data_IF_675843748859
#
_entry.id   IF_675843748859
#
_cell.length_a   1.000
_cell.length_b   1.000
_cell.length_c   1.000
_cell.angle_alpha   90.00
_cell.angle_beta   90.00
_cell.angle_gamma   90.00
#
_symmetry.space_group_name_H-M   'P 1'
#
loop_
_entity.id
_entity.type
_entity.pdbx_description
1 polymer ?
#
# COMPACT_ATOMS: atom_id res chain seq x y z
N UNK A 1 -29.56 8.89 0.25
CA UNK A 1 -28.69 10.09 1.11
C UNK A 1 -27.59 10.65 0.87
N UNK A 2 -26.97 11.98 0.52
CA UNK A 2 -25.79 12.58 0.37
C UNK A 2 -24.57 12.93 1.72
N UNK A 3 -23.55 12.37 1.37
CA UNK A 3 -22.32 12.42 2.22
C UNK A 3 -21.18 13.28 1.92
N UNK A 4 -20.42 14.24 2.45
CA UNK A 4 -19.74 14.99 1.84
C UNK A 4 -18.39 14.52 2.78
N UNK A 5 -16.92 14.59 2.59
CA UNK A 5 -16.00 14.31 3.51
C UNK A 5 -14.60 14.91 3.53
N UNK A 6 -14.40 15.71 4.48
CA UNK A 6 -12.97 16.31 4.07
C UNK A 6 -12.03 15.84 5.53
N UNK A 7 -10.44 15.80 4.67
CA UNK A 7 -9.61 15.38 6.40
C UNK A 7 -8.28 16.16 5.31
N UNK A 8 -7.75 16.87 5.70
CA UNK A 8 -6.55 17.79 5.50
C UNK A 8 -5.01 17.59 6.30
N UNK A 9 -4.25 17.76 6.05
CA UNK A 9 -2.75 17.80 6.98
C UNK A 9 -2.48 18.98 6.49
N UNK A 10 -1.78 19.54 7.40
CA UNK A 10 -0.33 20.80 7.06
C UNK A 10 1.29 19.83 7.21
N UNK A 11 1.70 19.90 6.10
CA UNK A 11 2.98 19.39 5.79
C UNK A 11 4.12 20.04 6.28
N UNK A 12 5.18 20.03 7.04
CA UNK A 12 6.31 20.58 6.83
C UNK A 12 7.54 19.61 6.51
N UNK A 13 8.28 19.61 5.88
CA UNK A 13 9.67 18.92 5.63
C UNK A 13 10.63 19.97 5.28
N UNK A 14 12.14 19.85 5.63
CA UNK A 14 13.09 20.75 5.26
C UNK A 14 13.76 20.05 4.14
N UNK A 15 14.54 21.31 2.96
CA UNK A 15 14.99 21.09 1.81
C UNK A 15 16.55 20.15 1.78
N UNK A 16 16.31 18.78 1.43
CA UNK A 16 17.51 18.13 1.22
C UNK A 16 19.21 18.20 0.18
N UNK A 17 19.76 17.93 0.50
CA UNK A 17 20.71 18.08 -0.57
C UNK A 17 20.31 16.89 -2.07
N UNK A 18 20.93 17.24 -3.67
CA UNK A 18 20.41 16.18 -4.02
C UNK A 18 21.20 14.99 -4.06
N UNK A 19 20.33 13.53 -4.21
CA UNK A 19 20.98 12.88 -4.17
C UNK A 19 22.46 12.85 -4.93
N UNK A 20 23.61 11.54 -4.32
CA UNK A 20 24.46 11.79 -4.75
C UNK A 20 24.89 11.01 -5.83
N UNK A 21 25.74 10.89 -6.74
CA UNK A 21 25.54 10.58 -8.08
C UNK A 21 25.47 9.03 -8.10
N UNK A 22 26.25 8.24 -6.87
CA UNK A 22 25.86 6.88 -7.03
C UNK A 22 24.54 6.26 -7.09
N UNK A 23 23.84 7.29 -6.04
CA UNK A 23 22.40 6.95 -5.96
C UNK A 23 21.52 7.00 -6.61
N UNK A 24 21.81 8.08 -7.72
CA UNK A 24 21.09 8.71 -8.81
C UNK A 24 21.56 7.46 -10.09
N UNK A 25 22.18 7.02 -10.24
CA UNK A 25 22.52 5.65 -11.11
C UNK A 25 22.57 4.48 -10.78
N UNK A 26 22.55 4.09 -9.04
CA UNK A 26 21.64 2.73 -8.76
C UNK A 26 19.81 2.89 -8.60
N UNK A 27 19.18 3.92 -8.96
CA UNK A 27 17.70 4.35 -9.44
C UNK A 27 17.71 4.24 -10.77
N UNK A 28 18.45 4.69 -11.79
CA UNK A 28 18.18 4.94 -12.85
C UNK A 28 18.48 3.47 -13.62
N UNK A 29 19.39 2.18 -13.14
CA UNK A 29 19.53 1.11 -13.13
C UNK A 29 18.55 0.36 -12.73
N UNK A 30 17.72 -0.08 -11.40
CA UNK A 30 16.49 -0.09 -10.87
C UNK A 30 15.68 -0.46 -11.71
N UNK A 31 15.01 1.05 -11.97
CA UNK A 31 13.82 1.45 -12.50
C UNK A 31 14.36 1.54 -13.79
N UNK A 32 15.13 1.19 -14.78
CA UNK A 32 15.34 1.33 -16.35
C UNK A 32 14.86 2.70 -16.57
N UNK A 33 15.19 3.68 -16.02
CA UNK A 33 15.07 5.07 -16.67
C UNK A 33 16.29 5.78 -16.70
N UNK A 34 16.37 6.87 -17.44
CA UNK A 34 17.60 7.66 -17.75
C UNK A 34 18.17 8.03 -16.16
N UNK A 35 19.15 8.79 -16.00
CA UNK A 35 19.79 9.14 -14.86
C UNK A 35 18.80 10.90 -14.43
N UNK A 36 18.56 10.51 -13.42
CA UNK A 36 18.21 12.06 -12.76
C UNK A 36 19.08 13.11 -12.93
N UNK A 37 18.96 14.33 -13.03
CA UNK A 37 19.36 15.35 -13.04
C UNK A 37 19.72 15.32 -11.51
N UNK A 38 21.15 16.18 -11.02
CA UNK A 38 21.18 16.61 -10.30
C UNK A 38 20.63 17.80 -9.64
N UNK A 39 19.35 17.19 -9.20
CA UNK A 39 18.82 18.84 -8.00
C UNK A 39 18.54 18.90 -6.76
N UNK A 40 18.28 19.96 -6.18
CA UNK A 40 17.93 19.64 -4.61
C UNK A 40 16.80 19.31 -4.58
N UNK A 41 16.33 18.09 -3.33
CA UNK A 41 15.05 17.99 -2.98
C UNK A 41 14.46 19.46 -2.00
N UNK A 42 13.46 19.99 -2.39
CA UNK A 42 12.53 21.58 -1.89
C UNK A 42 11.91 21.17 -0.89
N UNK A 43 11.97 21.67 0.06
CA UNK A 43 11.50 21.76 1.21
C UNK A 43 9.50 21.35 1.15
N UNK A 44 9.28 21.06 1.80
CA UNK A 44 7.80 20.67 1.72
C UNK A 44 6.87 21.66 2.65
N UNK A 45 6.24 22.88 2.37
CA UNK A 45 5.58 23.21 3.18
C UNK A 45 4.36 23.93 2.31
N UNK A 46 3.01 23.11 2.96
CA UNK A 46 1.98 22.73 2.22
C UNK A 46 0.70 22.03 3.07
N UNK A 47 -0.55 23.08 3.20
CA UNK A 47 -1.68 22.60 3.38
C UNK A 47 -2.38 21.00 1.98
N UNK A 48 -2.41 19.46 2.22
CA UNK A 48 -3.01 18.81 1.72
C UNK A 48 -4.13 18.31 1.88
N UNK A 49 -4.50 18.48 0.95
CA UNK A 49 -5.66 17.55 1.07
C UNK A 49 -5.50 15.97 1.24
N UNK A 50 -5.97 15.15 1.96
CA UNK A 50 -5.88 13.57 1.89
C UNK A 50 -7.08 13.30 1.24
N UNK A 51 -8.08 13.26 2.42
CA UNK A 51 -9.54 12.57 1.80
C UNK A 51 -10.16 13.95 1.82
N UNK A 52 -11.03 13.94 0.24
CA UNK A 52 -12.17 15.13 -0.30
C UNK A 52 -12.47 14.24 -0.96
N UNK A 53 -14.19 14.00 -0.36
CA UNK A 53 -15.06 13.43 -1.33
C UNK A 53 -16.21 13.87 -0.95
N UNK A 54 -17.29 13.20 -2.65
CA UNK A 54 -18.84 13.24 -2.05
C UNK A 54 -19.19 11.70 -2.83
N UNK A 55 -20.26 11.35 -1.36
CA UNK A 55 -20.80 10.19 -1.73
C UNK A 55 -22.28 10.38 -1.65
N UNK A 56 -23.02 9.54 -2.21
CA UNK A 56 -24.39 9.11 -2.69
C UNK A 56 -24.75 7.35 -2.28
N UNK A 57 -25.28 7.54 -0.66
CA UNK A 57 -26.11 6.32 -0.68
C UNK A 57 -26.97 5.93 -1.03
N UNK A 58 -27.40 5.09 -1.10
CA UNK A 58 -28.53 4.25 -2.09
C UNK A 58 -28.69 2.93 -1.92
N UNK A 59 -29.82 2.21 -1.30
CA UNK A 59 -29.88 0.77 -1.20
C UNK A 59 -28.61 -0.11 -1.05
N UNK A 60 -28.23 -0.24 0.31
CA UNK A 60 -27.06 -0.44 0.20
C UNK A 60 -25.94 -0.01 -0.56
N UNK A 61 -25.55 0.52 -1.30
CA UNK A 61 -24.61 0.55 -2.01
C UNK A 61 -23.88 2.39 -1.69
N UNK A 62 -22.78 2.36 -1.16
CA UNK A 62 -22.16 4.00 -1.32
C UNK A 62 -21.59 4.16 -3.07
N UNK A 63 -21.68 5.32 -3.54
CA UNK A 63 -20.98 5.50 -4.40
C UNK A 63 -20.50 6.97 -4.59
N UNK A 64 -19.15 7.09 -4.26
CA UNK A 64 -18.48 8.01 -3.98
C UNK A 64 -17.21 8.48 -5.22
N UNK A 65 -16.99 10.46 -5.42
CA UNK A 65 -15.89 10.82 -6.28
C UNK A 65 -15.18 11.43 -5.68
N UNK A 66 -14.25 11.41 -5.77
CA UNK A 66 -13.28 12.77 -4.99
C UNK A 66 -11.60 11.62 -4.75
N UNK A 67 -10.97 12.84 -3.75
CA UNK A 67 -9.88 11.96 -3.22
C UNK A 67 -10.17 10.76 -2.07
N UNK A 68 -9.22 9.34 -2.05
CA UNK A 68 -9.60 8.62 -0.96
C UNK A 68 -8.49 7.77 -0.94
N UNK A 69 -8.47 7.81 0.14
CA UNK A 69 -7.83 6.38 1.07
C UNK A 69 -8.35 5.10 1.13
N UNK A 70 -7.51 4.23 0.20
CA UNK A 70 -7.68 3.17 0.68
C UNK A 70 -7.00 2.01 1.56
N UNK A 71 -7.41 0.61 2.04
CA UNK A 71 -6.73 -0.39 3.14
C UNK A 71 -7.28 -1.47 2.51
N UNK A 72 -6.57 -2.16 1.74
CA UNK A 72 -6.85 -3.27 1.77
C UNK A 72 -6.05 -4.59 2.10
N UNK A 73 -6.37 -5.04 3.23
CA UNK A 73 -5.88 -5.80 3.91
C UNK A 73 -6.20 -5.93 5.66
N UNK A 74 -5.96 -7.57 6.21
CA UNK A 74 -6.22 -7.36 7.68
C UNK A 74 -5.35 -6.88 8.42
N UNK A 75 -3.72 -6.76 7.92
CA UNK A 75 -2.79 -6.14 9.04
C UNK A 75 -2.86 -4.59 9.23
N UNK A 76 -2.55 -4.28 10.74
CA UNK A 76 -2.41 -2.70 10.91
C UNK A 76 -1.50 -1.66 9.95
N UNK A 77 -0.16 -2.66 9.92
CA UNK A 77 0.96 -2.57 9.52
C UNK A 77 1.51 -1.61 7.97
N UNK A 78 0.18 -1.90 7.43
CA UNK A 78 0.09 -1.61 5.94
C UNK A 78 -0.07 -2.77 5.06
N UNK A 79 -0.98 -3.16 4.38
CA UNK A 79 -1.56 -3.84 3.54
C UNK A 79 -0.77 -4.31 1.79
N UNK A 80 -0.40 -5.38 1.56
CA UNK A 80 0.39 -5.64 0.01
C UNK A 80 -0.13 -4.96 -1.23
N UNK A 81 -1.53 -4.53 -1.06
CA UNK A 81 -2.23 -4.41 -2.42
C UNK A 81 -2.22 -2.80 -2.29
N UNK A 82 -2.73 -2.10 -1.78
CA UNK A 82 -3.48 -0.79 -1.22
C UNK A 82 -3.24 -0.36 0.00
N UNK A 83 -2.39 0.27 0.31
CA UNK A 83 -2.24 1.01 1.66
C UNK A 83 -2.45 2.49 1.76
N UNK A 84 -1.93 3.27 2.68
CA UNK A 84 -2.02 4.39 3.08
C UNK A 84 -0.86 5.12 2.73
N UNK A 85 0.09 4.28 2.34
CA UNK A 85 1.28 4.98 2.34
C UNK A 85 1.64 5.85 1.05
N UNK A 86 0.86 6.03 0.01
CA UNK A 86 0.79 7.16 -0.66
C UNK A 86 -0.35 8.06 -0.57
N UNK A 87 -0.51 9.22 -1.37
CA UNK A 87 -0.86 9.96 -1.64
C UNK A 87 -2.92 9.57 -1.46
N UNK A 88 -3.66 10.01 -1.29
CA UNK A 88 -5.64 9.29 -1.29
C UNK A 88 -5.52 9.98 -3.12
N UNK A 89 -6.06 8.76 -4.12
CA UNK A 89 -6.19 9.14 -5.23
C UNK A 89 -7.52 9.27 -5.64
N UNK A 90 -7.20 10.39 -6.39
CA UNK A 90 -8.88 10.62 -6.93
C UNK A 90 -9.80 9.54 -7.51
N UNK A 91 -10.98 8.86 -7.01
CA UNK A 91 -11.19 7.82 -7.60
C UNK A 91 -12.47 8.36 -7.85
N UNK A 92 -13.38 7.52 -9.08
CA UNK A 92 -14.46 6.88 -8.49
C UNK A 92 -14.53 5.53 -7.99
N UNK A 93 -15.49 5.48 -6.73
CA UNK A 93 -15.65 4.25 -6.09
C UNK A 93 -16.55 3.90 -5.64
N UNK A 94 -17.13 2.54 -5.74
CA UNK A 94 -18.57 1.75 -5.50
C UNK A 94 -18.04 0.81 -4.13
N UNK A 95 -18.85 1.16 -3.13
CA UNK A 95 -18.48 -0.02 -2.22
C UNK A 95 -20.28 -0.78 -1.44
N UNK A 96 -20.22 -1.50 -1.29
CA UNK A 96 -21.23 -1.99 -0.18
C UNK A 96 -20.96 -2.07 0.84
N UNK A 97 -22.40 -1.16 1.33
CA UNK A 97 -22.24 -0.67 2.81
C UNK A 97 -22.50 -1.69 3.66
N UNK A 98 -23.41 -2.52 3.31
CA UNK A 98 -24.13 -3.68 3.82
C UNK A 98 -23.40 -4.98 3.04
N UNK A 99 -22.87 -6.06 3.81
CA UNK A 99 -22.84 -7.38 3.48
C UNK A 99 -24.04 -8.11 2.98
N UNK A 100 -24.26 -8.73 1.86
CA UNK A 100 -25.28 -9.50 1.49
C UNK A 100 -24.83 -10.79 1.21
N UNK A 101 -25.89 -12.17 1.29
CA UNK A 101 -25.41 -13.25 1.04
C UNK A 101 -25.60 -13.90 -0.52
N UNK A 102 -24.68 -14.45 -0.96
CA UNK A 102 -24.80 -15.04 -2.42
C UNK A 102 -26.22 -16.10 -2.46
N UNK A 103 -26.82 -16.15 -2.97
CA UNK A 103 -28.14 -17.02 -3.75
C UNK A 103 -27.45 -18.64 -3.64
N UNK A 104 -27.80 -19.90 -2.98
CA UNK A 104 -27.85 -21.62 -3.43
C UNK A 104 -26.96 -21.48 -2.99
N UNK A 105 -25.58 -22.19 -3.91
CA UNK A 105 -25.13 -22.82 -3.32
C UNK A 105 -23.62 -22.18 -3.06
N UNK A 106 -23.93 -20.87 -3.60
CA UNK A 106 -22.49 -20.10 -2.84
C UNK A 106 -23.04 -19.52 -1.89
N UNK A 107 -24.29 -19.95 -1.18
CA UNK A 107 -24.11 -19.18 0.04
C UNK A 107 -23.37 -19.80 1.57
N UNK A 108 -22.91 -20.72 1.11
CA UNK A 108 -21.79 -20.81 2.42
C UNK A 108 -20.50 -20.61 2.31
N UNK A 109 -20.07 -19.47 1.47
CA UNK A 109 -19.59 -18.38 1.25
C UNK A 109 -19.37 -17.42 2.24
N UNK A 110 -20.65 -17.28 3.00
CA UNK A 110 -20.86 -16.75 3.96
C UNK A 110 -21.22 -14.81 3.07
N UNK A 111 -21.87 -13.92 4.45
CA UNK A 111 -21.67 -12.82 3.70
C UNK A 111 -20.99 -11.97 3.09
N UNK A 112 -21.04 -11.53 1.78
CA UNK A 112 -19.83 -10.45 0.96
C UNK A 112 -20.41 -9.20 0.88
N UNK A 113 -18.78 -8.71 0.74
CA UNK A 113 -19.18 -7.09 0.64
C UNK A 113 -18.10 -7.31 -0.85
N UNK A 114 -18.18 -6.10 -1.44
CA UNK A 114 -17.65 -5.64 -2.71
C UNK A 114 -17.50 -4.43 -2.45
N UNK A 115 -16.48 -3.72 -3.22
CA UNK A 115 -15.58 -3.40 -3.51
C UNK A 115 -14.64 -2.62 -4.43
N UNK A 116 -15.08 -1.69 -5.24
CA UNK A 116 -14.74 -1.39 -6.80
C UNK A 116 -14.10 0.22 -7.11
N UNK A 117 -13.33 0.37 -7.66
CA UNK A 117 -12.87 1.85 -8.13
C UNK A 117 -11.93 2.29 -8.81
N UNK A 118 -12.19 3.14 -9.91
CA UNK A 118 -11.55 3.38 -10.96
C UNK A 118 -10.66 5.13 -10.43
N UNK A 119 -9.54 5.33 -10.98
CA UNK A 119 -8.88 6.39 -10.49
C UNK A 119 -7.68 7.11 -11.00
N UNK A 120 -7.24 7.87 -11.45
CA UNK A 120 -6.25 8.97 -12.07
C UNK A 120 -4.99 8.55 -11.14
N UNK A 121 -3.93 8.18 -11.49
CA UNK A 121 -2.74 8.42 -11.16
C UNK A 121 -1.68 9.97 -11.12
N UNK A 122 -1.28 10.11 -10.43
CA UNK A 122 -0.31 11.56 -10.37
C UNK A 122 1.19 11.30 -10.33
N UNK A 123 2.10 12.30 -10.38
CA UNK A 123 3.21 12.09 -10.64
C UNK A 123 4.07 10.91 -11.42
N UNK A 124 3.53 9.97 -11.81
CA UNK A 124 4.38 9.41 -12.83
C UNK A 124 4.68 9.89 -14.15
N UNK A 125 6.36 9.92 -14.28
CA UNK A 125 7.15 9.98 -14.49
C UNK A 125 7.69 9.67 -16.26
N UNK A 126 7.53 7.78 -15.83
CA UNK A 126 8.07 7.28 -17.28
C UNK A 126 7.13 5.91 -17.10
N UNK A 127 6.92 6.17 -18.83
CA UNK A 127 6.05 5.17 -19.59
C UNK A 127 6.88 3.92 -20.74
N UNK A 128 6.92 2.76 -20.55
CA UNK A 128 7.69 2.24 -21.85
C UNK A 128 6.49 1.76 -22.68
N UNK A 129 6.24 2.57 -24.20
CA UNK A 129 4.98 2.46 -25.38
C UNK A 129 5.71 2.13 -26.57
N UNK A 130 5.13 1.53 -27.48
CA UNK A 130 5.62 1.57 -28.56
C UNK A 130 6.55 2.11 -29.34
N UNK A 131 6.45 3.49 -28.93
CA UNK A 131 7.34 4.38 -29.81
C UNK A 131 8.61 4.40 -28.68
N UNK A 132 9.08 3.59 -28.16
CA UNK A 132 10.15 4.17 -26.99
C UNK A 132 9.83 4.19 -25.81
N UNK A 133 10.55 4.71 -24.85
CA UNK A 133 10.71 5.07 -23.51
C UNK A 133 10.31 7.10 -23.39
N UNK A 134 8.85 6.47 -22.53
CA UNK A 134 8.56 8.45 -22.88
C UNK A 134 8.65 8.59 -21.39
N UNK A 135 8.92 9.90 -21.32
CA UNK A 135 9.06 10.71 -19.72
C UNK A 135 10.20 11.38 -19.39
N UNK A 136 10.47 12.03 -18.49
CA UNK A 136 11.38 12.65 -18.28
C UNK A 136 11.63 12.94 -16.59
N UNK A 137 12.59 13.14 -15.84
CA UNK A 137 12.52 13.08 -14.79
C UNK A 137 12.10 14.32 -13.68
N UNK A 138 11.55 14.73 -13.14
CA UNK A 138 10.78 15.64 -12.42
C UNK A 138 9.65 16.47 -13.27
N UNK A 139 9.21 15.53 -14.16
CA UNK A 139 8.21 16.17 -15.62
C UNK A 139 7.46 14.67 -15.24
N UNK A 140 5.92 15.26 -14.56
CA UNK A 140 4.46 14.07 -14.62
C UNK A 140 4.24 13.78 -15.99
N UNK A 141 4.13 12.40 -16.58
CA UNK A 141 3.08 12.40 -17.84
C UNK A 141 1.95 12.57 -18.11
N UNK A 142 1.66 13.62 -19.48
CA UNK A 142 0.50 13.80 -19.74
C UNK A 142 0.27 13.04 -21.06
N UNK A 143 -1.05 12.28 -21.18
CA UNK A 143 -2.03 12.28 -19.63
C UNK A 143 -1.55 11.61 -18.66
N UNK A 144 -1.83 11.49 -17.38
CA UNK A 144 -1.42 10.53 -16.31
C UNK A 144 -2.35 9.22 -16.56
N UNK A 145 -1.82 7.98 -16.48
CA UNK A 145 -2.51 6.82 -16.39
C UNK A 145 -3.36 6.48 -15.08
N UNK A 146 -4.25 5.64 -15.04
CA UNK A 146 -5.07 5.52 -14.45
C UNK A 146 -4.94 4.11 -13.58
N UNK A 147 -5.54 3.64 -12.44
CA UNK A 147 -5.95 2.46 -11.56
C UNK A 147 -6.93 2.26 -11.70
N UNK A 148 -7.16 0.91 -11.57
CA UNK A 148 -8.95 0.36 -11.21
C UNK A 148 -8.50 -1.05 -10.12
N UNK A 149 -9.45 -0.98 -9.39
CA UNK A 149 -9.48 -2.61 -8.43
C UNK A 149 -10.79 -2.46 -8.38
N UNK A 150 -10.83 -3.95 -7.65
CA UNK A 150 -11.92 -4.84 -7.14
C UNK A 150 -11.56 -5.81 -6.24
N UNK A 151 -12.21 -5.69 -5.34
CA UNK A 151 -12.08 -6.17 -3.94
C UNK A 151 -13.43 -7.20 -3.78
N UNK A 152 -13.45 -8.42 -3.64
CA UNK A 152 -14.61 -9.26 -2.55
C UNK A 152 -14.19 -9.75 -1.70
N UNK A 153 -14.59 -9.83 -0.18
CA UNK A 153 -14.00 -10.07 0.51
C UNK A 153 -15.48 -11.02 1.25
N UNK A 154 -15.02 -12.19 1.94
CA UNK A 154 -16.42 -12.79 2.28
C UNK A 154 -15.76 -13.67 3.66
N UNK A 155 -17.34 -14.37 4.67
CA UNK A 155 -17.06 -14.27 6.18
C UNK A 155 -18.27 -15.61 6.38
N UNK A 156 -17.32 -16.74 5.50
CA UNK A 156 -17.97 -18.36 5.61
C UNK A 156 -18.47 -18.78 7.16
N UNK A 157 -17.71 -18.40 8.09
CA UNK A 157 -17.98 -18.46 9.65
C UNK A 157 -17.80 -17.53 10.39
N UNK A 158 -18.18 -17.39 11.61
CA UNK A 158 -17.99 -16.44 12.24
C UNK A 158 -16.23 -16.14 12.85
N UNK A 159 -15.52 -16.81 12.75
CA UNK A 159 -13.77 -16.56 12.96
C UNK A 159 -13.08 -16.52 12.11
N UNK A 160 -13.70 -16.65 10.63
CA UNK A 160 -12.61 -16.96 9.52
C UNK A 160 -13.42 -15.82 8.61
N UNK A 161 -12.35 -14.68 8.03
CA UNK A 161 -12.76 -13.73 6.45
C UNK A 161 -11.69 -14.26 5.99
N UNK A 162 -11.98 -13.53 4.50
CA UNK A 162 -11.60 -13.81 3.62
C UNK A 162 -11.24 -13.06 2.32
N UNK A 163 -10.18 -12.50 1.51
CA UNK A 163 -10.90 -11.78 0.54
C UNK A 163 -9.88 -11.81 -0.86
N UNK A 164 -10.19 -11.31 -1.79
CA UNK A 164 -9.46 -11.81 -2.86
C UNK A 164 -9.77 -10.35 -3.39
N UNK A 165 -8.69 -9.91 -4.18
CA UNK A 165 -8.40 -8.48 -5.01
C UNK A 165 -7.66 -8.73 -5.92
N UNK A 166 -7.83 -7.35 -6.74
CA UNK A 166 -7.30 -6.99 -8.09
C UNK A 166 -7.12 -5.90 -8.63
N UNK A 167 -6.01 -5.17 -8.86
CA UNK A 167 -5.52 -3.91 -9.02
C UNK A 167 -4.93 -3.75 -11.10
N UNK A 168 -5.31 -3.09 -11.50
CA UNK A 168 -4.61 -2.99 -12.70
C UNK A 168 -4.34 -1.54 -12.95
N UNK A 169 -2.73 -1.32 -13.69
CA UNK A 169 -2.82 0.59 -14.13
C UNK A 169 -2.97 0.16 -15.44
N UNK A 170 -3.39 1.24 -16.18
CA UNK A 170 -3.65 1.54 -17.32
C UNK A 170 -3.39 2.44 -18.51
N UNK A 171 -3.47 3.27 -19.12
CA UNK A 171 -3.46 4.06 -20.25
C UNK A 171 -2.27 5.03 -20.13
N UNK A 172 -2.22 6.72 -20.50
CA UNK A 172 -1.01 7.01 -20.28
C UNK A 172 -0.67 7.35 -21.70
N UNK A 173 0.29 8.13 -21.90
CA UNK A 173 0.88 8.60 -23.14
C UNK A 173 0.54 7.57 -23.95
N UNK A 174 0.24 6.95 -25.12
CA UNK A 174 0.51 6.20 -26.18
C UNK A 174 -0.79 4.80 -25.93
N UNK A 175 -1.22 5.17 -25.05
CA UNK A 175 -2.67 4.40 -24.79
C UNK A 175 -3.84 4.62 -24.50
N UNK A 176 -4.81 4.46 -25.32
CA UNK A 176 -6.11 5.82 -25.18
C UNK A 176 -6.74 5.46 -24.23
N UNK A 177 -7.65 5.94 -23.40
CA UNK A 177 -8.73 6.27 -22.24
C UNK A 177 -9.78 5.83 -22.77
N UNK A 178 -10.35 4.64 -23.43
CA UNK A 178 -11.62 4.30 -24.14
C UNK A 178 -12.16 3.82 -23.17
N UNK A 179 -13.63 3.15 -23.62
CA UNK A 179 -14.50 2.41 -23.01
C UNK A 179 -14.01 0.78 -23.11
N UNK A 180 -13.88 0.58 -24.17
CA UNK A 180 -12.98 -0.35 -25.07
C UNK A 180 -11.67 -1.14 -23.93
N UNK A 181 -10.69 -0.23 -23.92
CA UNK A 181 -9.57 -0.78 -23.51
C UNK A 181 -9.93 -0.97 -21.59
N UNK A 182 -10.72 0.33 -20.93
CA UNK A 182 -11.34 0.13 -19.67
C UNK A 182 -11.73 -1.40 -19.77
N UNK A 183 -12.56 -1.54 -20.38
CA UNK A 183 -13.49 -3.50 -21.06
C UNK A 183 -12.20 -4.59 -20.78
N UNK A 184 -11.37 -4.41 -21.77
CA UNK A 184 -10.15 -5.01 -21.93
C UNK A 184 -9.37 -5.08 -20.75
N UNK A 185 -9.17 -3.85 -19.98
CA UNK A 185 -8.52 -4.03 -18.91
C UNK A 185 -9.10 -5.35 -17.79
N UNK A 186 -10.57 -4.92 -18.03
CA UNK A 186 -10.94 -5.44 -16.33
C UNK A 186 -11.32 -6.79 -16.96
N UNK A 187 -11.31 -7.51 -18.00
CA UNK A 187 -11.48 -8.77 -18.24
C UNK A 187 -10.54 -9.44 -18.85
N UNK A 188 -9.63 -8.90 -19.56
CA UNK A 188 -8.37 -9.29 -20.27
C UNK A 188 -7.86 -10.49 -19.32
N UNK A 189 -7.05 -11.91 -19.77
CA UNK A 189 -6.83 -13.20 -19.39
C UNK A 189 -5.04 -13.25 -19.81
N UNK A 190 -4.88 -12.62 -21.11
CA UNK A 190 -3.64 -12.46 -22.16
C UNK A 190 -2.84 -11.63 -21.36
N UNK A 191 -1.01 -12.32 -21.30
CA UNK A 191 -0.17 -11.40 -21.39
C UNK A 191 0.07 -10.52 -22.80
N UNK A 192 0.45 -9.85 -22.57
CA UNK A 192 1.00 -8.45 -23.94
C UNK A 192 2.49 -8.25 -23.68
N UNK A 193 3.79 -8.21 -24.58
CA UNK A 193 4.84 -7.41 -24.25
C UNK A 193 5.05 -6.42 -23.80
N UNK A 194 6.11 -6.01 -23.25
CA UNK A 194 5.78 -4.40 -22.47
C UNK A 194 6.15 -3.43 -23.54
N UNK A 195 5.16 -2.36 -23.45
CA UNK A 195 5.22 -1.20 -24.90
C UNK A 195 4.66 -2.02 -25.97
N UNK A 196 4.03 -3.12 -25.48
CA UNK A 196 2.76 -3.25 -26.84
C UNK A 196 1.79 -2.57 -26.78
N UNK A 197 1.38 -2.42 -28.06
CA UNK A 197 0.20 -1.45 -28.62
C UNK A 197 -0.25 -1.85 -28.29
N UNK A 198 -1.01 -3.09 -27.42
CA UNK A 198 -2.62 -3.50 -27.29
C UNK A 198 -2.20 -4.26 -25.81
N UNK A 199 -1.33 -3.10 -25.31
CA UNK A 199 -1.01 -3.77 -23.92
C UNK A 199 -2.42 -3.33 -23.11
N UNK A 200 -3.18 -4.54 -22.22
CA UNK A 200 -3.93 -3.69 -21.70
C UNK A 200 -4.30 -3.42 -20.02
N UNK A 201 -3.13 -3.44 -19.43
CA UNK A 201 -2.72 -3.17 -18.17
C UNK A 201 -1.31 -3.61 -17.41
N UNK A 202 -1.04 -3.05 -16.51
CA UNK A 202 -0.38 -3.99 -15.62
C UNK A 202 -1.31 -4.57 -14.24
N UNK A 203 -1.19 -5.82 -13.82
CA UNK A 203 -2.33 -6.75 -13.09
C UNK A 203 -1.53 -7.29 -12.12
N UNK A 204 -2.23 -6.67 -10.90
CA UNK A 204 -1.86 -7.48 -9.25
C UNK A 204 -2.79 -8.35 -8.94
N UNK A 205 -2.79 -9.54 -8.34
CA UNK A 205 -3.59 -10.48 -7.88
C UNK A 205 -3.38 -10.48 -6.44
N UNK A 206 -4.31 -10.33 -5.76
CA UNK A 206 -4.12 -10.77 -3.62
C UNK A 206 -5.46 -11.48 -3.35
N UNK A 207 -4.71 -12.06 -2.16
CA UNK A 207 -5.58 -12.64 -1.02
C UNK A 207 -5.37 -12.21 0.24
N UNK A 208 -6.67 -12.03 0.96
CA UNK A 208 -5.89 -12.16 2.36
C UNK A 208 -7.29 -12.90 3.41
N UNK A 209 -6.65 -13.10 4.45
CA UNK A 209 -7.46 -14.05 5.62
C UNK A 209 -6.97 -13.19 6.97
N UNK A 210 -8.20 -13.67 7.62
CA UNK A 210 -8.54 -13.64 8.98
C UNK A 210 -8.75 -14.22 9.88
N UNK A 211 -8.39 -15.25 10.70
CA UNK A 211 -8.44 -16.27 11.46
C UNK A 211 -8.60 -15.90 13.02
N UNK A 212 -9.32 -16.35 13.92
CA UNK A 212 -9.96 -15.96 15.31
C UNK A 212 -9.90 -17.35 15.80
N UNK A 213 -8.87 -17.70 16.09
CA UNK A 213 -8.74 -19.34 17.03
C UNK A 213 -9.82 -19.67 17.47
N UNK A 214 -10.58 -20.87 16.87
CA UNK A 214 -11.69 -20.94 17.90
C UNK A 214 -11.85 -20.98 19.84
N UNK A 215 -10.40 -21.99 19.56
CA UNK A 215 -10.42 -22.36 21.07
C UNK A 215 -10.20 -21.07 22.06
N UNK A 216 -9.09 -20.24 21.37
CA UNK A 216 -8.48 -18.98 21.86
C UNK A 216 -8.73 -17.50 21.62
N UNK A 217 -9.89 -17.54 20.95
CA UNK A 217 -10.47 -16.51 20.24
C UNK A 217 -10.69 -15.36 21.15
N UNK A 218 -10.74 -15.25 21.75
CA UNK A 218 -11.06 -14.19 22.99
C UNK A 218 -9.22 -13.70 23.15
N UNK A 219 -8.16 -13.94 22.55
CA UNK A 219 -6.73 -13.74 22.62
C UNK A 219 -5.74 -14.07 21.50
N UNK A 220 -6.58 -14.45 20.82
CA UNK A 220 -5.49 -14.69 19.45
C UNK A 220 -6.15 -14.53 17.92
N UNK A 221 -5.81 -13.73 16.95
CA UNK A 221 -5.68 -13.48 15.90
C UNK A 221 -5.18 -13.71 14.87
N UNK A 222 -5.09 -14.87 13.86
CA UNK A 222 -3.24 -14.97 12.54
C UNK A 222 -4.42 -14.13 11.67
N UNK A 223 -3.52 -13.36 10.87
CA UNK A 223 -3.77 -13.09 9.77
C UNK A 223 -3.13 -12.89 8.65
N UNK A 224 -3.34 -12.81 6.88
CA UNK A 224 -2.34 -13.07 5.95
C UNK A 224 -2.82 -12.47 5.17
N UNK A 225 -1.62 -11.57 4.62
CA UNK A 225 -2.12 -10.69 2.89
C UNK A 225 -1.00 -10.76 1.83
N UNK A 226 -1.61 -11.69 0.46
CA UNK A 226 -0.73 -11.93 -0.40
C UNK A 226 -1.20 -11.28 -1.26
N UNK A 227 0.47 -10.74 -2.11
CA UNK A 227 0.37 -10.26 -3.10
C UNK A 227 1.13 -11.21 -4.24
N UNK A 228 0.75 -10.96 -5.51
CA UNK A 228 1.56 -11.38 -6.99
C UNK A 228 1.19 -10.67 -7.97
N UNK A 229 2.26 -10.10 -8.52
CA UNK A 229 2.86 -9.39 -10.00
C UNK A 229 2.09 -10.62 -11.01
N UNK A 230 1.83 -9.94 -12.09
CA UNK A 230 1.32 -11.27 -13.55
C UNK A 230 0.73 -12.42 -13.13
N UNK A 231 0.29 -12.97 -11.61
CA UNK A 231 -0.25 -14.03 -11.78
C UNK A 231 -1.40 -14.06 -11.17
N UNK A 232 -2.59 -14.73 -11.79
CA UNK A 232 -3.81 -14.53 -10.86
C UNK A 232 -4.57 -15.14 -9.39
N UNK A 233 -3.29 -15.74 -8.62
CA UNK A 233 -3.26 -15.88 -7.10
C UNK A 233 -2.20 -16.30 -6.55
N UNK A 234 -1.80 -15.63 -5.72
CA UNK A 234 -0.71 -15.86 -4.40
C UNK A 234 -0.62 -17.24 -4.25
N UNK A 235 -1.88 -17.54 -3.63
CA UNK A 235 -1.91 -19.25 -2.76
C UNK A 235 -1.08 -20.19 -3.79
N UNK A 236 -1.66 -20.24 -5.34
CA UNK A 236 -1.64 -21.38 -6.47
C UNK A 236 0.11 -20.81 -7.06
N UNK A 237 0.44 -19.90 -7.02
CA UNK A 237 1.97 -19.33 -7.10
C UNK A 237 2.89 -18.78 -6.00
N UNK A 238 2.70 -19.87 -5.32
CA UNK A 238 3.87 -19.14 -3.81
C UNK A 238 5.50 -18.27 -4.09
N UNK A 239 5.81 -19.66 -5.01
CA UNK A 239 6.96 -18.56 -5.56
C UNK A 239 6.89 -17.70 -6.63
N UNK A 240 5.73 -16.86 -6.76
CA UNK A 240 5.97 -15.68 -7.50
C UNK A 240 5.02 -14.61 -6.78
N UNK A 241 4.82 -14.91 -5.28
CA UNK A 241 3.77 -14.36 -4.28
C UNK A 241 5.09 -13.78 -3.21
N UNK A 242 4.38 -12.72 -2.72
CA UNK A 242 4.86 -12.05 -1.39
C UNK A 242 3.91 -12.08 -0.30
N UNK A 243 4.45 -11.66 0.75
CA UNK A 243 3.28 -12.01 1.66
C UNK A 243 3.50 -11.17 3.15
N UNK A 244 2.45 -10.73 3.49
CA UNK A 244 2.47 -9.75 5.40
C UNK A 244 1.77 -10.78 5.77
N UNK A 245 2.00 -11.01 6.89
CA UNK A 245 1.21 -11.85 8.51
C UNK A 245 1.95 -11.11 9.23
N UNK A 246 0.44 -11.28 10.46
CA UNK A 246 0.56 -11.16 11.81
C UNK A 246 -0.21 -12.38 12.69
N UNK A 247 0.17 -11.59 13.96
CA UNK A 247 -0.80 -12.71 14.82
C UNK A 247 -0.93 -10.96 16.02
N UNK A 248 -2.32 -10.92 16.33
CA UNK A 248 -2.81 -10.14 17.13
C UNK A 248 -3.35 -10.67 18.57
N UNK A 249 -3.13 -10.18 19.86
CA UNK A 249 -3.38 -10.41 20.83
C UNK A 249 -3.96 -9.20 21.54
N UNK A 250 -5.74 -9.04 21.90
CA UNK A 250 -5.89 -8.06 22.00
C UNK A 250 -6.01 -7.77 23.82
N UNK A 251 -5.61 -8.94 24.09
CA UNK A 251 -5.35 -8.98 26.21
C UNK A 251 -4.23 -9.68 25.99
N UNK A 252 -3.36 -9.42 27.52
CA UNK A 252 -2.59 -11.12 28.13
C UNK A 252 -3.51 -11.25 29.45
N UNK A 253 -3.58 -12.56 29.54
CA UNK A 253 -4.27 -12.92 31.19
C UNK A 253 -3.81 -12.40 31.86
N UNK A 254 -4.00 -11.47 32.98
CA UNK A 254 -3.97 -10.77 34.07
C UNK A 254 -3.76 -9.06 34.05
N UNK A 255 -3.65 -9.13 32.58
CA UNK A 255 -3.24 -7.67 32.20
C UNK A 255 -3.87 -7.32 30.70
N UNK A 256 -5.46 -7.34 30.78
CA UNK A 256 -6.48 -7.08 30.06
C UNK A 256 -6.62 -6.14 29.68
N UNK A 257 -5.33 -4.88 29.90
CA UNK A 257 -5.28 -3.57 29.32
C UNK A 257 -3.82 -3.66 28.60
N UNK A 258 -3.76 -4.31 27.91
CA UNK A 258 -2.21 -4.32 27.55
C UNK A 258 -2.45 -5.76 25.59
N UNK A 259 -2.65 -4.99 24.86
CA UNK A 259 -2.37 -5.61 23.76
C UNK A 259 -1.32 -5.71 22.66
N UNK A 260 -1.48 -6.96 21.93
CA UNK A 260 0.48 -6.72 21.67
C UNK A 260 -0.18 -7.53 20.03
N UNK A 261 0.96 -6.79 18.92
CA UNK A 261 0.79 -7.00 17.92
C UNK A 261 2.20 -7.10 17.39
N UNK A 262 2.14 -8.54 16.23
CA UNK A 262 3.59 -8.74 15.76
C UNK A 262 3.17 -9.29 14.37
N UNK A 263 4.15 -8.53 13.40
CA UNK A 263 3.85 -8.68 12.08
C UNK A 263 5.06 -8.63 11.38
N UNK A 264 4.86 -9.56 9.96
CA UNK A 264 6.38 -9.90 9.32
C UNK A 264 5.88 -9.76 7.90
N UNK A 265 7.03 -8.89 6.80
CA UNK A 265 6.41 -8.99 5.51
C UNK A 265 7.98 -9.18 5.21
N UNK A 266 7.88 -9.81 3.71
CA UNK A 266 8.64 -9.64 2.97
C UNK A 266 8.48 -9.40 1.41
N UNK A 267 8.96 -8.80 0.46
CA UNK A 267 9.23 -8.63 -1.11
C UNK A 267 9.92 -9.60 -1.73
N UNK A 268 11.16 -9.95 -1.12
CA UNK A 268 12.17 -10.60 -1.76
C UNK A 268 11.69 -12.18 -1.41
N UNK A 269 11.07 -12.98 -2.64
CA UNK A 269 10.03 -14.16 -2.31
C UNK A 269 11.31 -14.96 -2.05
N UNK A 270 11.57 -15.70 -0.75
CA UNK A 270 12.64 -17.00 -0.15
C UNK A 270 12.20 -18.20 -1.38
N UNK A 271 11.14 -18.52 -2.06
CA UNK A 271 10.85 -19.91 -2.66
C UNK A 271 11.30 -20.01 -4.00
N UNK A 272 11.42 -18.32 -4.46
CA UNK A 272 12.56 -18.52 -6.20
C UNK A 272 11.64 -18.24 -6.87
N UNK A 273 11.18 -18.92 -7.99
CA UNK A 273 10.47 -18.46 -9.34
C UNK A 273 10.82 -18.12 -10.51
N UNK A 274 12.23 -17.98 -10.20
CA UNK A 274 13.14 -17.15 -11.16
C UNK A 274 12.60 -15.46 -11.56
N UNK A 275 12.18 -14.95 -10.63
CA UNK A 275 12.06 -13.55 -10.62
C UNK A 275 12.87 -12.86 -10.15
N UNK A 276 13.95 -12.22 -10.78
CA UNK A 276 15.22 -11.55 -10.61
C UNK A 276 14.52 -10.31 -9.16
N UNK A 277 15.58 -9.76 -8.78
CA UNK A 277 15.32 -8.61 -7.59
C UNK A 277 14.69 -7.44 -8.07
N UNK A 278 13.94 -6.90 -7.20
CA UNK A 278 13.00 -5.82 -7.22
C UNK A 278 11.76 -6.19 -8.31
N UNK A 279 11.17 -6.85 -8.39
CA UNK A 279 10.13 -7.77 -9.21
C UNK A 279 8.65 -7.01 -8.80
N UNK A 280 8.90 -7.31 -7.42
CA UNK A 280 7.49 -6.32 -7.18
C UNK A 280 7.16 -5.05 -7.16
N UNK A 281 5.99 -4.85 -7.52
CA UNK A 281 5.34 -3.54 -7.53
C UNK A 281 6.44 -2.50 -8.55
N UNK A 282 6.84 -3.16 -9.71
CA UNK A 282 7.48 -2.23 -10.64
C UNK A 282 6.94 -3.16 -11.80
N UNK A 283 7.09 -2.17 -13.20
CA UNK A 283 6.69 -2.77 -14.39
C UNK A 283 7.53 -2.04 -15.58
N UNK A 284 7.50 -3.14 -15.77
CA UNK A 284 8.27 -2.58 -17.56
C UNK A 284 7.59 -1.84 -18.29
N UNK A 285 6.38 -1.19 -18.47
CA UNK A 285 5.52 -0.42 -19.09
C UNK A 285 5.30 0.74 -18.69
N UNK A 286 4.58 0.64 -17.46
CA UNK A 286 4.38 1.81 -16.38
C UNK A 286 6.08 1.54 -15.11
N UNK A 287 6.55 2.16 -15.67
CA UNK A 287 8.02 2.27 -15.13
C UNK A 287 8.17 3.43 -14.10
N UNK A 288 7.19 4.29 -13.85
CA UNK A 288 7.32 4.63 -12.29
C UNK A 288 6.66 3.90 -11.58
N UNK A 289 6.36 2.60 -11.54
CA UNK A 289 5.94 1.69 -10.67
C UNK A 289 4.68 1.58 -10.30
N UNK A 290 4.29 0.97 -9.18
CA UNK A 290 3.40 1.16 -8.34
C UNK A 290 3.21 1.68 -7.38
N UNK A 291 3.22 3.30 -8.10
CA UNK A 291 3.49 4.57 -7.02
C UNK A 291 2.45 5.89 -7.07
N UNK A 292 1.55 6.72 -6.49
CA UNK A 292 1.47 7.57 -6.82
C UNK A 292 1.65 8.92 -5.71
N UNK A 293 2.20 9.98 -6.59
CA UNK A 293 2.74 11.26 -5.96
C UNK A 293 4.11 10.77 -6.16
N UNK A 294 5.14 9.49 -6.60
CA UNK A 294 6.29 9.17 -6.42
C UNK A 294 6.29 7.85 -5.22
N UNK A 295 5.03 8.04 -4.27
CA UNK A 295 5.13 6.63 -2.89
C UNK A 295 4.42 5.63 -3.62
N UNK A 296 4.81 4.86 -2.90
CA UNK A 296 4.31 3.74 -3.11
C UNK A 296 2.74 3.50 -2.61
N UNK A 297 1.84 2.80 -3.47
CA UNK A 297 0.12 2.46 -3.38
C UNK A 297 0.46 1.24 -2.36
N UNK A 298 1.29 0.60 -2.34
CA UNK A 298 1.63 -0.94 -1.91
C UNK A 298 1.88 -0.63 -0.69
N UNK A 299 2.94 -1.65 -0.25
CA UNK A 299 3.59 -1.97 1.38
C UNK A 299 4.70 -0.96 1.51
N UNK A 300 4.42 -0.76 2.71
CA UNK A 300 5.88 0.42 3.19
C UNK A 300 7.11 -0.88 2.95
N UNK A 301 7.18 -1.51 3.02
CA UNK A 301 8.61 -2.71 3.27
C UNK A 301 9.13 -2.60 1.47
N UNK A 302 8.51 -1.91 0.73
CA UNK A 302 8.59 -1.44 -0.78
C UNK A 302 9.21 -3.01 -1.62
N UNK A 303 10.19 -2.68 -2.52
CA UNK A 303 11.18 -3.59 -3.49
C UNK A 303 11.87 -4.76 -3.11
N UNK A 304 11.92 -5.54 -3.24
CA UNK A 304 12.73 -6.90 -2.50
C UNK A 304 13.40 -6.66 -0.76
N UNK A 305 12.47 -6.15 -0.12
CA UNK A 305 12.72 -6.22 1.01
C UNK A 305 12.30 -6.88 2.01
N UNK A 306 12.67 -7.15 3.45
CA UNK A 306 11.90 -7.79 4.15
C UNK A 306 11.92 -6.79 5.69
N UNK A 307 10.75 -7.13 6.34
CA UNK A 307 10.23 -6.36 7.59
C UNK A 307 9.96 -7.13 8.60
N UNK A 308 9.92 -6.88 9.63
CA UNK A 308 9.29 -7.04 10.74
C UNK A 308 8.91 -5.95 11.55
N UNK A 309 7.93 -6.09 11.94
CA UNK A 309 7.07 -5.18 13.13
C UNK A 309 6.19 -5.44 14.38
N UNK A 310 6.41 -5.11 15.58
CA UNK A 310 5.96 -5.15 16.73
C UNK A 310 4.98 -4.08 17.40
N UNK A 311 4.24 -3.98 18.04
CA UNK A 311 3.61 -2.94 18.90
C UNK A 311 2.92 -3.02 20.21
N UNK A 312 2.91 -2.73 21.01
CA UNK A 312 2.10 -2.91 22.23
C UNK A 312 1.27 -1.99 22.82
N UNK A 313 -0.13 -1.53 22.80
CA UNK A 313 -0.71 0.02 23.99
C UNK A 313 -1.01 -0.60 24.85
N UNK A 314 -1.03 0.15 26.43
CA UNK A 314 -1.29 0.37 27.05
C UNK A 314 -2.70 1.64 26.63
N UNK A 315 -3.70 0.29 27.26
CA UNK A 315 -5.40 1.21 27.37
C UNK A 315 -5.41 1.35 29.16
N UNK A 316 -5.27 2.98 29.44
CA UNK A 316 -6.22 3.66 30.24
C UNK A 316 -7.46 3.81 30.62
N UNK A 317 -8.26 4.27 28.99
CA UNK A 317 -9.24 4.10 28.55
C UNK A 317 -9.91 3.99 27.50
N UNK A 318 -10.78 3.29 26.97
CA UNK A 318 -10.63 2.81 25.32
C UNK A 318 -10.94 3.99 24.41
N UNK A 319 -10.21 4.96 25.15
CA UNK A 319 -9.82 6.11 23.87
C UNK A 319 -8.33 6.84 24.43
N UNK A 320 -8.39 6.16 25.24
CA UNK A 320 -6.76 6.86 26.04
C UNK A 320 -5.49 5.82 26.10
N UNK A 321 -4.64 6.08 25.01
CA UNK A 321 -3.28 5.04 25.20
C UNK A 321 -2.26 5.63 25.09
N UNK A 322 -1.02 4.48 25.81
CA UNK A 322 0.20 4.73 25.28
C UNK A 322 1.01 3.47 24.67
N UNK A 323 1.54 3.26 22.73
CA UNK A 323 2.08 2.63 22.38
C UNK A 323 3.46 2.84 22.46
N UNK A 324 3.95 1.47 22.34
CA UNK A 324 5.27 0.95 21.89
C UNK A 324 5.36 0.41 20.80
N UNK A 325 6.41 1.06 19.47
CA UNK A 325 6.38 0.30 18.59
C UNK A 325 7.96 -0.30 18.31
N UNK A 326 8.25 -1.05 17.43
CA UNK A 326 9.35 -1.66 16.53
C UNK A 326 9.27 -2.15 15.64
N UNK A 327 9.74 -1.48 14.50
CA UNK A 327 10.09 -1.86 13.18
C UNK A 327 11.58 -1.78 12.87
N UNK A 328 11.88 -2.93 12.06
CA UNK A 328 13.09 -3.01 10.99
C UNK A 328 12.76 -4.05 9.67
N UNK A 329 13.48 -3.42 8.72
CA UNK A 329 13.57 -3.51 7.29
C UNK A 329 15.45 -3.44 6.96
N UNK A 330 15.01 -4.61 5.89
CA UNK A 330 16.41 -4.81 5.52
C UNK A 330 15.83 -5.25 3.85
N UNK A 331 16.52 -4.53 2.22
CA UNK A 331 16.25 -4.42 1.36
C UNK A 331 17.59 -5.56 0.79
N UNK A 332 17.09 -6.19 0.47
CA UNK A 332 18.05 -7.16 -0.51
C UNK A 332 18.88 -6.56 -1.44
N UNK A 333 20.51 -7.11 -1.09
CA UNK A 333 21.78 -6.59 -1.83
C UNK A 333 21.73 -6.96 -3.56
N UNK A 334 20.96 -7.82 -3.87
CA UNK A 334 20.68 -8.27 -5.12
C UNK A 334 20.06 -6.95 -6.23
N UNK A 335 19.25 -6.32 -4.95
CA UNK A 335 18.37 -5.01 -5.81
C UNK A 335 19.01 -3.73 -5.81
N UNK A 336 19.62 -3.44 -4.37
CA UNK A 336 20.01 -2.29 -4.41
C UNK A 336 21.41 -2.42 -3.73
N UNK A 337 23.05 -2.09 -4.87
CA UNK A 337 24.21 -2.25 -4.64
C UNK A 337 24.52 -1.50 -3.02
N UNK A 338 25.09 -3.02 -2.03
CA UNK A 338 25.35 -2.59 -0.72
C UNK A 338 24.03 -3.16 0.52
N UNK A 339 22.94 -3.76 -0.41
CA UNK A 339 21.81 -3.80 0.54
C UNK A 339 21.15 -2.28 1.63
N UNK A 340 20.14 -2.23 2.09
CA UNK A 340 20.37 -1.50 3.17
C UNK A 340 19.00 -2.26 4.61
N UNK A 341 19.83 -0.99 5.39
CA UNK A 341 18.58 -1.56 6.73
C UNK A 341 18.09 -0.18 7.11
N UNK A 342 16.69 -0.31 7.98
CA UNK A 342 16.26 0.53 8.45
C UNK A 342 15.89 -0.15 9.42
N UNK A 343 15.27 0.36 11.05
CA UNK A 343 15.03 0.34 12.01
C UNK A 343 14.48 1.66 13.05
N UNK A 344 13.18 1.44 13.10
CA UNK A 344 12.58 2.44 14.09
C UNK A 344 12.12 2.08 15.65
N UNK A 345 12.17 2.65 16.41
CA UNK A 345 11.91 2.77 17.61
C UNK A 345 10.39 3.54 18.12
N UNK A 346 9.31 3.44 18.23
CA UNK A 346 8.45 4.83 18.52
C UNK A 346 7.92 4.23 19.95
N UNK A 347 6.86 5.77 20.12
CA UNK A 347 6.34 5.78 21.27
C UNK A 347 5.06 7.09 20.88
N UNK A 348 3.69 6.44 20.61
CA UNK A 348 2.49 7.14 20.63
C UNK A 348 1.79 7.46 21.56
N UNK A 349 1.28 8.47 22.07
CA UNK A 349 -0.11 8.85 23.43
C UNK A 349 -0.81 9.27 22.25
N UNK A 350 -2.34 9.19 23.11
CA UNK A 350 -3.57 9.28 22.34
C UNK A 350 -4.04 9.39 23.89
N UNK A 351 -4.80 10.97 23.72
CA UNK A 351 -5.31 11.47 25.10
C UNK A 351 -6.61 12.26 24.61
N UNK A 352 -7.89 11.87 25.12
CA UNK A 352 -9.03 12.49 25.08
C UNK A 352 -9.55 13.31 26.09
N UNK A 353 -9.49 14.47 26.28
CA UNK A 353 -10.05 15.64 27.05
C UNK A 353 -11.41 15.32 27.90
N UNK A 354 -11.85 15.19 25.89
CA UNK A 354 -13.54 14.86 26.33
C UNK A 354 -13.80 13.82 25.23
N UNK A 355 -15.78 14.35 25.02
CA UNK A 355 -16.16 13.27 23.43
C UNK A 355 -15.82 13.90 22.72
N UNK A 356 -15.54 15.13 22.43
CA UNK A 356 -15.16 15.89 21.09
C UNK A 356 -13.18 16.31 20.56
N UNK A 357 -12.74 16.21 22.11
CA UNK A 357 -11.02 16.69 21.72
C UNK A 357 -10.41 15.46 22.26
N UNK A 358 -9.49 15.25 21.11
CA UNK A 358 -8.58 14.33 21.42
C UNK A 358 -7.35 15.10 20.68
N UNK A 359 -5.83 14.61 21.24
CA UNK A 359 -4.61 14.69 21.08
C UNK A 359 -3.96 13.61 21.10
N UNK A 360 -3.22 13.51 19.65
CA UNK A 360 -2.65 12.46 19.59
C UNK A 360 -1.01 13.09 19.34
N UNK A 361 0.01 12.45 20.02
CA UNK A 361 1.44 12.90 19.68
C UNK A 361 2.34 11.56 19.31
N UNK A 362 3.27 11.36 18.74
CA UNK A 362 3.89 10.64 18.37
C UNK A 362 5.69 10.89 17.92
N UNK A 363 6.75 9.96 18.39
CA UNK A 363 8.12 10.07 18.68
C UNK A 363 8.49 9.31 17.77
N UNK A 364 9.48 8.78 16.82
CA UNK A 364 9.97 8.05 16.41
C UNK A 364 11.94 8.05 16.37
N UNK A 365 12.47 7.35 16.80
CA UNK A 365 13.88 7.60 16.56
C UNK A 365 14.12 6.19 15.25
N UNK A 366 14.98 6.84 14.42
CA UNK A 366 15.30 6.16 13.45
C UNK A 366 16.64 5.67 13.04
N UNK A 367 17.60 4.48 12.76
CA UNK A 367 18.51 3.98 12.50
C UNK A 367 18.61 3.88 11.24
N UNK A 368 19.34 3.96 10.19
CA UNK A 368 19.22 3.65 8.99
C UNK A 368 20.92 3.40 8.47
N UNK A 369 20.90 2.60 7.42
CA UNK A 369 22.17 1.85 6.51
C UNK A 369 21.73 2.07 5.36
N UNK A 370 21.79 2.81 4.42
CA UNK A 370 21.84 2.60 3.04
C UNK A 370 23.08 3.00 2.38
N UNK A 371 24.10 2.22 2.00
CA UNK A 371 25.56 2.58 1.65
C UNK A 371 25.69 3.36 0.24
N UNK A 372 24.57 3.18 -0.41
CA UNK A 372 24.32 3.90 -2.34
C UNK A 372 23.87 5.21 -1.45
N UNK A 373 23.15 5.15 -0.79
CA UNK A 373 22.47 6.95 -0.37
C UNK A 373 23.41 7.96 -0.04
N UNK A 374 24.02 7.34 1.30
CA UNK A 374 24.69 7.54 2.44
C UNK A 374 25.93 6.89 2.72
N UNK A 375 27.30 6.80 2.71
CA UNK A 375 28.31 6.19 3.92
C UNK A 375 27.93 5.82 5.16
N UNK A 376 28.04 5.06 6.00
CA UNK A 376 27.88 4.81 7.35
C UNK A 376 26.45 4.96 7.92
N UNK A 377 26.19 4.63 9.31
CA UNK A 377 24.83 4.65 9.77
C UNK A 377 24.29 6.07 9.92
N UNK A 378 23.22 6.26 9.82
CA UNK A 378 22.56 7.14 10.05
C UNK A 378 21.34 7.36 11.21
N UNK A 379 21.20 8.04 11.96
CA UNK A 379 20.24 8.40 12.84
C UNK A 379 19.13 9.49 12.53
N UNK A 380 18.13 9.86 13.11
CA UNK A 380 17.29 10.49 13.07
C UNK A 380 15.90 10.20 13.87
N UNK A 381 15.45 12.03 14.35
CA UNK A 381 14.64 11.72 15.46
C UNK A 381 12.62 12.66 14.79
N UNK A 382 12.20 12.20 14.67
CA UNK A 382 10.63 12.66 14.07
C UNK A 382 9.91 12.87 15.53
N UNK A 383 8.98 13.99 15.78
CA UNK A 383 7.99 14.41 16.51
C UNK A 383 7.33 14.80 15.38
N UNK A 384 5.61 14.12 15.66
CA UNK A 384 4.18 14.76 15.12
C UNK A 384 3.48 14.69 16.17
N UNK A 385 2.79 16.17 15.62
CA UNK A 385 1.25 16.21 17.18
C UNK A 385 0.34 16.22 15.91
N UNK A 386 -0.52 15.63 16.03
CA UNK A 386 -2.02 15.44 15.49
C UNK A 386 -3.60 15.86 16.65
N UNK A 387 -4.05 16.91 16.20
CA UNK A 387 -5.10 17.97 17.72
C UNK A 387 -6.52 17.74 16.59
#
# INVERSE_FOLDING_TARGET
RWVGYIRAEYQHSPSAPPLSGPARQAISAVDVVPESPTTLIPAVNRVQLLDAYVGLNTQNWEVTFGRQSLWWGPGDGGPMMFSDNAAPINMFRVNRVQPFKLPWILGWLGPIRTEVFIGQLTGQEFLFNPSGLMGQSGQPLNPQPFIHGQMFSFKPTPNFEFAVFRTTDYGGPGYPLTLHTLVRSLFTTGNENHGGASKPGDRRSGVNFSYRLSALGKWVTFYGDGFTDDEFSPIAYADRSVWHAGIYLPQFPRINKLDLRVEGVYTNNPLGGKICCGFFYWNATWRSGYTNGGNLIGSWVGRDGQGAQAWSNYWFTPRNKIQVSFRHQKVGQDFIPGGGTLTDVGLRVDLWTNRNLGISTNMQYETWFFPVIRPGQQTNVLARDCS
#
